data_IF_490620166499
#
_entry.id   IF_490620166499
#
_cell.length_a   1.000
_cell.length_b   1.000
_cell.length_c   1.000
_cell.angle_alpha   90.00
_cell.angle_beta   90.00
_cell.angle_gamma   90.00
#
_symmetry.space_group_name_H-M   'P 1'
#
loop_
_entity.id
_entity.type
_entity.pdbx_description
1 polymer ?
#
# COMPACT_ATOMS: atom_id res chain seq x y z
N UNK A 1 -47.79 3.44 12.68
CA UNK A 1 -46.52 3.61 12.52
C UNK A 1 -46.27 5.04 11.78
N UNK A 2 -45.33 5.98 11.82
CA UNK A 2 -44.66 7.14 11.59
C UNK A 2 -44.31 7.03 10.62
N UNK A 3 -44.49 7.91 9.35
CA UNK A 3 -43.78 7.70 8.03
C UNK A 3 -42.78 7.33 7.64
N UNK A 4 -41.66 7.85 8.88
CA UNK A 4 -40.46 7.75 9.00
C UNK A 4 -39.86 6.35 9.50
N UNK A 5 -41.17 5.50 9.62
CA UNK A 5 -40.62 3.76 10.38
C UNK A 5 -40.89 2.93 8.87
N UNK A 6 -41.81 3.57 8.30
CA UNK A 6 -42.15 2.47 6.98
C UNK A 6 -40.80 2.81 6.03
N UNK A 7 -40.56 3.44 5.63
CA UNK A 7 -39.56 4.09 4.98
C UNK A 7 -37.96 3.38 5.13
N UNK A 8 -37.81 3.07 6.67
CA UNK A 8 -36.73 2.36 6.91
C UNK A 8 -37.30 0.62 6.66
N UNK A 9 -38.41 0.12 6.89
CA UNK A 9 -38.75 -1.26 6.73
C UNK A 9 -38.11 -1.74 5.01
N UNK A 10 -38.80 -0.47 4.06
CA UNK A 10 -38.72 -1.14 3.15
C UNK A 10 -37.37 -1.13 2.16
N UNK A 11 -36.01 -0.40 2.86
CA UNK A 11 -34.76 -0.39 2.46
C UNK A 11 -34.30 -1.91 2.47
N UNK A 12 -34.91 -2.52 3.75
CA UNK A 12 -34.68 -3.96 4.12
C UNK A 12 -35.20 -4.87 3.40
N UNK A 13 -36.08 -4.84 3.36
CA UNK A 13 -37.41 -5.56 2.06
C UNK A 13 -36.79 -5.70 0.82
N UNK A 14 -36.58 -4.05 0.27
CA UNK A 14 -35.48 -4.35 -1.12
C UNK A 14 -34.49 -4.88 -1.09
N UNK A 15 -33.37 -4.73 -0.23
CA UNK A 15 -32.26 -5.45 -0.04
C UNK A 15 -32.61 -6.78 -0.18
N UNK A 16 -33.54 -7.63 0.59
CA UNK A 16 -33.83 -8.79 1.02
C UNK A 16 -34.32 -9.71 0.05
N UNK A 17 -34.69 -8.68 -1.27
CA UNK A 17 -35.36 -9.65 -2.76
C UNK A 17 -33.78 -9.84 -3.31
N UNK A 18 -32.49 -8.71 -3.28
CA UNK A 18 -31.26 -8.90 -3.94
C UNK A 18 -30.85 -10.33 -3.50
N UNK A 19 -30.79 -10.38 -2.12
CA UNK A 19 -30.15 -11.59 -1.19
C UNK A 19 -30.54 -13.08 -1.51
N UNK A 20 -31.64 -13.15 -2.70
CA UNK A 20 -32.22 -14.29 -2.77
C UNK A 20 -31.76 -14.87 -3.62
N UNK A 21 -30.52 -13.99 -4.58
CA UNK A 21 -29.33 -15.11 -5.00
C UNK A 21 -27.97 -15.34 -4.40
N UNK A 22 -27.78 -16.28 -4.48
CA UNK A 22 -26.79 -17.06 -3.69
C UNK A 22 -25.38 -16.28 -3.60
N UNK A 23 -24.95 -15.68 -4.61
CA UNK A 23 -23.72 -14.97 -5.21
C UNK A 23 -23.79 -13.59 -4.04
N UNK A 24 -25.23 -12.50 -4.38
CA UNK A 24 -25.30 -11.62 -3.23
C UNK A 24 -25.19 -11.89 -1.98
N UNK A 25 -26.19 -12.97 -1.26
CA UNK A 25 -26.05 -13.71 -0.30
C UNK A 25 -25.21 -13.67 0.63
N UNK A 26 -24.09 -14.35 -0.55
CA UNK A 26 -22.40 -14.35 0.31
C UNK A 26 -21.81 -13.49 0.31
N UNK A 27 -22.31 -12.63 -0.36
CA UNK A 27 -21.47 -11.06 -0.61
C UNK A 27 -21.92 -10.36 0.94
N UNK A 28 -23.12 -10.38 0.93
CA UNK A 28 -23.51 -9.06 1.81
C UNK A 28 -24.29 -9.32 3.01
N UNK A 29 -25.35 -10.63 2.66
CA UNK A 29 -26.10 -11.20 3.82
C UNK A 29 -25.66 -10.70 5.47
N UNK A 30 -24.43 -11.07 5.68
CA UNK A 30 -23.95 -11.12 7.58
C UNK A 30 -23.55 -9.56 7.26
N UNK A 31 -23.18 -8.84 6.85
CA UNK A 31 -23.13 -7.69 6.71
C UNK A 31 -24.25 -6.47 6.84
N UNK A 32 -25.44 -6.68 6.18
CA UNK A 32 -26.85 -6.25 6.45
C UNK A 32 -27.15 -6.83 7.73
N UNK A 33 -27.46 -8.20 7.58
CA UNK A 33 -28.49 -9.05 9.32
C UNK A 33 -27.40 -7.82 10.70
N UNK A 34 -26.24 -8.15 10.70
CA UNK A 34 -25.77 -7.18 11.38
C UNK A 34 -25.95 -6.12 11.96
N UNK A 35 -26.77 -5.48 10.95
CA UNK A 35 -26.78 -4.04 11.27
C UNK A 35 -28.53 -3.65 11.25
N UNK A 36 -28.79 -4.78 10.98
CA UNK A 36 -30.65 -4.72 11.55
C UNK A 36 -30.89 -4.24 12.59
N UNK A 37 -32.24 -3.15 13.44
CA UNK A 37 -32.07 -3.11 14.37
C UNK A 37 -32.82 -4.26 15.32
N UNK A 38 -32.29 -4.94 16.56
CA UNK A 38 -32.75 -5.90 17.20
C UNK A 38 -34.17 -6.01 17.73
N UNK A 39 -34.60 -4.66 17.46
CA UNK A 39 -36.40 -3.77 17.57
C UNK A 39 -37.21 -4.58 16.27
N UNK A 40 -36.88 -4.22 15.68
CA UNK A 40 -37.31 -4.91 13.92
C UNK A 40 -37.28 -6.60 13.90
N UNK A 41 -38.32 -6.79 15.13
CA UNK A 41 -38.48 -8.72 14.97
C UNK A 41 -38.60 -9.21 13.75
N UNK A 42 -39.98 -8.46 13.02
CA UNK A 42 -40.39 -8.94 11.53
C UNK A 42 -38.98 -9.30 10.49
N UNK A 43 -38.39 -8.24 10.49
CA UNK A 43 -37.21 -8.03 9.57
C UNK A 43 -36.11 -9.40 9.56
N UNK A 44 -35.97 -8.95 10.97
CA UNK A 44 -35.00 -10.20 11.38
C UNK A 44 -35.13 -11.57 11.33
N UNK A 45 -36.94 -11.87 11.44
CA UNK A 45 -37.29 -13.63 10.87
C UNK A 45 -37.42 -13.07 9.36
N UNK A 46 -37.53 -12.80 8.88
CA UNK A 46 -37.56 -12.63 6.98
C UNK A 46 -35.95 -12.87 6.82
N UNK A 47 -34.79 -12.40 7.34
CA UNK A 47 -33.56 -12.61 6.83
C UNK A 47 -33.19 -13.80 7.90
N UNK A 48 -33.58 -14.48 8.73
CA UNK A 48 -33.54 -15.50 9.62
C UNK A 48 -33.80 -16.80 8.58
N UNK A 49 -35.12 -16.49 8.30
CA UNK A 49 -35.56 -17.49 7.35
C UNK A 49 -35.09 -17.34 5.88
N UNK A 50 -34.81 -16.56 5.23
CA UNK A 50 -33.65 -16.61 4.36
C UNK A 50 -32.44 -17.49 4.47
N UNK A 51 -31.63 -17.33 5.25
CA UNK A 51 -30.76 -18.27 5.83
C UNK A 51 -30.79 -19.41 6.15
N UNK A 52 -31.82 -20.09 6.38
CA UNK A 52 -31.96 -20.77 7.01
C UNK A 52 -32.28 -22.22 5.70
N UNK A 53 -33.11 -21.32 4.34
CA UNK A 53 -33.03 -22.06 3.40
C UNK A 53 -31.81 -21.48 2.37
N UNK A 54 -31.50 -20.86 2.34
CA UNK A 54 -30.08 -21.05 1.07
C UNK A 54 -28.52 -21.66 2.23
N UNK A 55 -28.72 -21.96 3.32
CA UNK A 55 -27.79 -22.68 4.00
C UNK A 55 -28.49 -24.32 3.90
N UNK A 56 -29.52 -24.28 4.02
CA UNK A 56 -30.37 -25.96 3.32
C UNK A 56 -30.20 -26.43 2.06
N UNK A 57 -29.93 -25.56 1.09
CA UNK A 57 -30.26 -26.16 0.02
C UNK A 57 -28.78 -25.65 -1.01
N UNK A 58 -28.16 -24.84 -0.37
CA UNK A 58 -26.34 -24.30 -1.16
C UNK A 58 -27.31 -23.85 -2.29
N UNK A 59 -28.42 -23.39 -2.73
CA UNK A 59 -28.64 -22.67 -4.13
C UNK A 59 -29.51 -21.03 -3.93
N UNK A 60 -29.62 -20.40 -4.96
CA UNK A 60 -30.43 -18.90 -5.12
C UNK A 60 -31.93 -19.56 -5.39
N UNK A 61 -32.68 -19.21 -4.95
CA UNK A 61 -33.86 -19.16 -3.69
C UNK A 61 -34.92 -18.54 -4.77
N UNK A 62 -35.81 -19.35 -5.22
CA UNK A 62 -36.96 -18.22 -6.34
C UNK A 62 -37.84 -17.71 -5.30
N UNK A 63 -38.74 -16.19 -5.65
CA UNK A 63 -38.66 -15.31 -4.47
C UNK A 63 -40.56 -16.25 -3.99
N UNK A 64 -41.08 -17.06 -5.46
CA UNK A 64 -42.15 -17.78 -5.28
C UNK A 64 -41.84 -18.68 -3.84
N UNK A 65 -40.67 -19.64 -3.79
CA UNK A 65 -40.56 -20.66 -3.18
C UNK A 65 -39.89 -20.03 -1.88
N UNK A 66 -39.51 -19.28 -1.42
CA UNK A 66 -38.81 -17.95 -0.27
C UNK A 66 -40.52 -17.92 0.49
N UNK A 67 -41.68 -16.95 -0.37
CA UNK A 67 -42.38 -16.46 0.01
C UNK A 67 -43.29 -17.74 0.98
N UNK A 68 -43.41 -18.84 -0.02
CA UNK A 68 -43.97 -20.02 0.61
C UNK A 68 -43.36 -20.83 2.02
N UNK A 69 -42.28 -20.26 1.60
CA UNK A 69 -41.62 -20.93 3.17
C UNK A 69 -41.79 -20.20 4.06
N UNK A 70 -41.73 -18.52 4.31
CA UNK A 70 -41.96 -17.54 5.21
C UNK A 70 -43.54 -18.11 5.84
N UNK A 71 -44.42 -18.48 4.69
CA UNK A 71 -45.94 -18.29 5.28
C UNK A 71 -46.26 -19.78 5.70
N UNK A 72 -45.26 -20.87 5.52
CA UNK A 72 -45.01 -22.27 6.45
C UNK A 72 -44.73 -21.90 7.82
N UNK A 73 -44.06 -20.92 8.10
CA UNK A 73 -43.03 -20.90 9.27
C UNK A 73 -43.72 -19.65 9.98
N UNK A 74 -44.79 -18.95 9.55
CA UNK A 74 -45.24 -17.60 10.24
C UNK A 74 -46.39 -18.09 11.11
N UNK A 75 -46.35 -17.51 12.23
CA UNK A 75 -46.96 -17.86 13.34
C UNK A 75 -48.19 -16.58 13.11
N UNK A 76 -50.24 -17.08 13.71
CA UNK A 76 -50.66 -16.18 13.86
C UNK A 76 -50.64 -14.72 14.21
N UNK A 77 -50.15 -14.49 15.34
CA UNK A 77 -49.36 -13.52 16.21
C UNK A 77 -48.72 -12.57 15.01
N UNK A 78 -47.59 -12.84 13.70
CA UNK A 78 -47.31 -12.12 13.08
C UNK A 78 -47.42 -12.00 11.47
N UNK A 79 -48.85 -12.41 11.18
CA UNK A 79 -49.08 -13.18 10.14
C UNK A 79 -49.49 -12.16 9.38
N UNK A 80 -50.65 -10.80 9.50
CA UNK A 80 -50.57 -9.76 8.48
C UNK A 80 -49.48 -9.11 8.61
N UNK A 81 -48.89 -8.71 8.87
CA UNK A 81 -47.66 -7.86 9.26
C UNK A 81 -46.41 -8.40 8.15
N UNK A 82 -46.52 -9.86 8.25
CA UNK A 82 -45.19 -10.54 7.66
C UNK A 82 -45.86 -10.47 5.58
N UNK A 83 -47.21 -10.76 5.91
CA UNK A 83 -48.15 -10.60 4.60
C UNK A 83 -47.90 -9.19 3.80
N UNK A 84 -47.69 -8.44 4.48
CA UNK A 84 -48.23 -7.20 3.97
C UNK A 84 -46.34 -6.81 3.37
N UNK A 85 -45.63 -6.98 4.32
CA UNK A 85 -43.95 -7.07 3.95
C UNK A 85 -43.50 -8.08 2.79
N UNK A 86 -44.41 -8.95 2.66
CA UNK A 86 -43.96 -9.75 1.22
C UNK A 86 -44.70 -9.37 0.31
N UNK A 87 -45.91 -8.53 0.43
CA UNK A 87 -46.54 -8.07 -0.57
C UNK A 87 -45.56 -7.08 -1.29
N UNK A 88 -45.00 -6.02 -0.64
CA UNK A 88 -44.00 -4.95 -1.02
C UNK A 88 -42.67 -6.01 -1.58
N UNK A 89 -42.30 -6.95 -1.16
CA UNK A 89 -41.15 -7.85 -1.82
C UNK A 89 -41.47 -8.14 -3.33
N UNK A 90 -42.97 -8.46 -3.48
CA UNK A 90 -43.48 -8.97 -5.01
C UNK A 90 -43.50 -7.66 -5.80
N UNK A 91 -43.69 -6.40 -4.96
CA UNK A 91 -43.52 -5.18 -6.20
C UNK A 91 -42.20 -4.41 -6.48
N UNK A 92 -41.25 -4.40 -6.17
CA UNK A 92 -40.35 -4.14 -6.08
C UNK A 92 -39.40 -4.70 -7.57
N UNK A 93 -39.01 -3.71 -8.20
CA UNK A 93 -38.20 -4.19 -9.44
C UNK A 93 -36.64 -3.85 -8.78
N UNK A 94 -36.07 -4.51 -9.04
CA UNK A 94 -34.27 -4.20 -8.09
C UNK A 94 -33.65 -3.72 -9.56
N UNK A 95 -33.19 -2.69 -9.09
CA UNK A 95 -31.98 -1.73 -9.51
C UNK A 95 -30.44 -1.94 -9.14
N UNK A 96 -29.55 -2.23 -9.23
CA UNK A 96 -28.32 -2.71 -8.55
C UNK A 96 -27.82 -1.18 -8.65
N UNK A 97 -27.84 -0.30 -9.03
CA UNK A 97 -27.58 1.09 -8.81
C UNK A 97 -28.27 1.84 -7.24
N UNK A 98 -29.74 1.21 -7.33
CA UNK A 98 -30.15 1.67 -5.93
C UNK A 98 -29.64 0.86 -5.10
N UNK A 99 -29.24 -0.31 -5.19
CA UNK A 99 -29.05 -1.57 -4.22
C UNK A 99 -27.86 -1.24 -3.26
N UNK A 100 -26.44 -0.23 -4.73
CA UNK A 100 -25.19 0.19 -4.02
C UNK A 100 -25.61 1.29 -3.13
N UNK A 101 -26.33 2.10 -3.42
CA UNK A 101 -26.68 3.20 -2.99
C UNK A 101 -26.82 3.02 -1.52
N UNK A 102 -27.80 2.22 -1.40
CA UNK A 102 -28.76 1.35 -0.17
C UNK A 102 -27.91 0.94 1.03
N UNK A 103 -26.28 0.04 0.11
CA UNK A 103 -25.81 -0.38 0.91
C UNK A 103 -24.76 -0.07 1.15
N UNK A 104 -24.12 1.52 0.61
CA UNK A 104 -23.74 2.32 0.94
C UNK A 104 -23.92 2.93 2.14
N UNK A 105 -24.88 3.53 2.13
CA UNK A 105 -25.35 4.54 3.33
C UNK A 105 -26.05 3.76 4.51
N UNK A 106 -25.74 2.24 4.29
CA UNK A 106 -25.66 1.47 5.52
C UNK A 106 -24.11 1.12 6.17
N UNK A 107 -23.54 1.34 5.69
CA UNK A 107 -21.90 0.98 5.48
C UNK A 107 -21.52 2.59 6.32
N UNK A 108 -22.31 3.50 5.55
CA UNK A 108 -21.67 4.93 6.25
C UNK A 108 -22.49 4.99 7.82
N UNK A 109 -23.24 4.55 7.96
CA UNK A 109 -23.93 4.37 8.86
C UNK A 109 -22.99 3.68 10.56
N UNK A 110 -22.62 2.31 9.60
CA UNK A 110 -22.04 1.36 10.98
C UNK A 110 -20.96 2.15 11.11
N UNK A 111 -20.16 3.00 10.05
CA UNK A 111 -18.78 3.25 10.44
C UNK A 111 -18.62 4.79 11.54
N UNK A 112 -20.51 5.47 11.47
CA UNK A 112 -20.48 6.83 12.34
C UNK A 112 -20.35 5.48 13.40
N UNK A 113 -21.14 5.03 13.79
CA UNK A 113 -21.17 4.57 14.92
C UNK A 113 -20.29 3.29 15.67
N UNK A 114 -19.50 2.92 14.91
CA UNK A 114 -18.12 2.73 15.30
C UNK A 114 -16.93 3.76 15.49
N UNK A 115 -17.22 4.79 14.75
CA UNK A 115 -16.20 5.93 15.33
C UNK A 115 -17.10 6.62 16.52
N UNK A 116 -18.26 6.72 16.66
CA UNK A 116 -18.97 6.86 18.18
C UNK A 116 -18.20 6.49 18.83
N UNK A 117 -18.20 4.99 19.27
CA UNK A 117 -17.69 4.15 20.19
C UNK A 117 -16.18 4.27 20.28
N UNK A 118 -15.74 4.22 19.97
CA UNK A 118 -13.84 4.61 19.87
C UNK A 118 -13.56 6.17 19.90
N UNK A 119 -14.52 6.57 19.64
CA UNK A 119 -14.46 8.15 20.39
C UNK A 119 -15.11 8.78 21.43
N UNK A 120 -15.60 7.94 21.85
CA UNK A 120 -16.06 7.60 23.34
C UNK A 120 -15.29 6.87 24.36
N UNK A 121 -14.48 5.75 23.92
CA UNK A 121 -13.22 5.18 24.68
C UNK A 121 -11.86 5.83 24.67
N UNK A 122 -11.36 6.94 23.81
CA UNK A 122 -10.86 8.06 23.74
C UNK A 122 -10.64 8.78 24.67
N UNK A 123 -11.91 9.37 24.30
CA UNK A 123 -12.51 10.10 25.59
C UNK A 123 -12.18 10.07 26.54
N UNK A 124 -12.78 9.05 27.25
CA UNK A 124 -12.75 8.24 28.71
C UNK A 124 -10.86 7.67 29.07
N UNK A 125 -9.98 7.55 27.94
CA UNK A 125 -8.70 7.58 28.06
C UNK A 125 -8.70 5.92 28.28
N UNK A 126 -9.47 5.03 27.43
CA UNK A 126 -9.30 3.36 27.16
C UNK A 126 -8.40 3.63 25.84
N UNK A 127 -8.94 4.85 24.74
CA UNK A 127 -8.03 4.32 23.45
C UNK A 127 -6.95 5.62 23.42
N UNK A 128 -6.46 5.28 21.87
CA UNK A 128 -5.96 6.51 21.61
C UNK A 128 -6.23 7.00 20.80
N UNK A 129 -6.07 8.18 19.63
CA UNK A 129 -6.64 8.65 18.08
C UNK A 129 -6.47 7.74 17.05
N UNK A 130 -4.80 7.07 17.33
CA UNK A 130 -4.67 5.87 16.57
C UNK A 130 -5.75 4.77 16.39
N UNK A 131 -6.25 4.76 17.26
CA UNK A 131 -7.33 3.58 17.27
C UNK A 131 -8.40 4.43 16.43
N UNK A 132 -9.15 5.20 15.97
CA UNK A 132 -9.97 6.60 15.47
C UNK A 132 -9.54 5.93 13.80
N UNK A 133 -8.44 6.51 13.64
CA UNK A 133 -7.57 6.72 12.31
C UNK A 133 -7.90 4.76 12.00
N UNK A 134 -7.05 3.96 13.03
CA UNK A 134 -7.31 2.63 11.92
C UNK A 134 -9.05 2.39 12.00
N UNK A 135 -10.05 2.64 12.46
CA UNK A 135 -11.18 2.14 12.23
C UNK A 135 -11.57 2.87 10.87
N UNK A 136 -11.41 4.23 10.72
CA UNK A 136 -11.43 4.46 9.56
C UNK A 136 -10.23 4.21 8.17
N UNK A 137 -9.41 3.62 8.10
CA UNK A 137 -8.96 3.08 7.46
C UNK A 137 -9.29 1.31 7.04
N UNK A 138 -10.21 1.03 7.89
CA UNK A 138 -10.67 -0.42 7.60
C UNK A 138 -11.91 -0.14 6.77
N UNK A 139 -12.56 1.00 6.94
CA UNK A 139 -13.32 1.07 6.19
C UNK A 139 -13.07 1.73 4.57
N UNK A 140 -12.44 2.35 4.70
CA UNK A 140 -11.82 2.69 3.06
C UNK A 140 -11.25 1.55 2.46
N UNK A 141 -10.58 0.67 2.96
CA UNK A 141 -10.13 -0.23 2.14
C UNK A 141 -11.09 -1.04 2.32
N UNK A 142 -12.15 -1.54 3.01
CA UNK A 142 -13.76 -1.80 2.15
C UNK A 142 -14.40 -1.60 1.61
N UNK A 143 -14.03 -0.46 1.22
CA UNK A 143 -14.81 0.59 -0.03
C UNK A 143 -14.55 -0.04 -0.83
N UNK A 144 -13.02 -0.27 -1.43
CA UNK A 144 -12.46 -0.61 -2.60
C UNK A 144 -13.63 -2.64 -2.59
N UNK A 145 -14.56 -2.91 -3.31
CA UNK A 145 -14.91 -4.17 -3.64
C UNK A 145 -13.42 -4.69 -4.63
N UNK A 146 -12.79 -5.53 -3.48
CA UNK A 146 -11.74 -5.81 -4.29
C UNK A 146 -12.35 -7.16 -5.19
N UNK A 147 -12.59 -6.75 -6.31
CA UNK A 147 -12.94 -7.47 -7.05
C UNK A 147 -11.33 -8.79 -7.23
N UNK A 148 -11.76 -9.86 -6.83
CA UNK A 148 -10.68 -11.44 -6.50
C UNK A 148 -10.32 -11.28 -8.42
N UNK A 149 -9.63 -10.37 -8.62
CA UNK A 149 -9.47 -10.87 -10.26
C UNK A 149 -8.45 -11.69 -10.34
N UNK A 150 -8.45 -12.51 -10.80
CA UNK A 150 -8.05 -13.98 -11.50
C UNK A 150 -6.83 -13.30 -12.64
N UNK A 151 -5.41 -13.82 -12.17
CA UNK A 151 -4.67 -13.16 -13.66
C UNK A 151 -5.00 -13.96 -14.59
N UNK A 152 -5.30 -12.83 -16.10
CA UNK A 152 -5.00 -13.38 -17.29
C UNK A 152 -4.22 -14.73 -17.81
N UNK A 153 -4.15 -15.74 -18.12
CA UNK A 153 -3.14 -16.27 -18.84
C UNK A 153 -3.11 -16.25 -20.07
N UNK A 154 -3.50 -15.01 -20.76
CA UNK A 154 -2.86 -14.26 -21.63
C UNK A 154 -1.64 -13.52 -21.54
N UNK A 155 -0.78 -14.51 -22.48
CA UNK A 155 0.25 -14.10 -22.90
C UNK A 155 1.01 -12.89 -23.19
N UNK A 156 0.16 -12.22 -24.04
CA UNK A 156 0.21 -10.92 -24.40
C UNK A 156 0.13 -9.89 -23.48
N UNK A 157 -0.74 -9.78 -22.82
CA UNK A 157 -1.06 -8.94 -21.48
C UNK A 157 -0.04 -9.16 -20.77
N UNK A 158 0.32 -10.60 -20.28
CA UNK A 158 1.62 -10.43 -19.27
C UNK A 158 2.56 -9.81 -19.71
N UNK A 159 2.93 -10.34 -20.97
CA UNK A 159 4.39 -9.50 -21.45
C UNK A 159 4.04 -8.23 -21.48
N UNK A 160 2.97 -7.77 -21.78
CA UNK A 160 2.77 -6.26 -21.92
C UNK A 160 2.90 -5.41 -20.51
N UNK A 161 2.11 -6.15 -19.57
CA UNK A 161 2.07 -5.62 -18.24
C UNK A 161 3.88 -5.38 -17.44
N UNK A 162 4.03 -6.90 -17.81
CA UNK A 162 5.48 -7.03 -16.66
C UNK A 162 6.91 -6.64 -17.47
N UNK A 163 6.67 -6.67 -18.97
CA UNK A 163 8.22 -6.72 -19.40
C UNK A 163 8.45 -5.39 -20.48
N UNK A 164 6.94 -4.88 -20.97
CA UNK A 164 7.00 -4.12 -21.28
C UNK A 164 6.69 -2.05 -21.17
N UNK A 165 6.45 -2.50 -20.19
CA UNK A 165 6.18 -1.21 -19.63
C UNK A 165 7.95 -0.76 -18.81
N UNK A 166 8.15 0.39 -19.67
CA UNK A 166 9.64 1.04 -19.55
C UNK A 166 9.69 1.44 -17.31
N UNK A 167 10.64 0.17 -17.46
CA UNK A 167 11.37 0.25 -15.85
C UNK A 167 12.37 1.70 -15.47
N UNK A 168 12.64 1.34 -14.37
CA UNK A 168 13.25 2.68 -13.87
C UNK A 168 14.46 1.96 -13.91
N UNK A 169 15.37 2.82 -14.79
CA UNK A 169 16.90 2.25 -15.30
C UNK A 169 17.47 3.09 -13.55
N UNK A 170 18.73 2.24 -13.59
CA UNK A 170 19.90 2.68 -12.23
C UNK A 170 20.91 3.44 -13.11
N UNK A 171 21.49 4.84 -12.26
CA UNK A 171 22.55 5.08 -13.06
C UNK A 171 23.67 4.30 -13.13
N UNK A 172 24.16 3.43 -12.31
CA UNK A 172 24.80 2.59 -12.40
C UNK A 172 24.62 1.64 -13.21
N UNK A 173 25.10 1.32 -14.04
CA UNK A 173 25.00 0.53 -15.17
C UNK A 173 25.34 -0.84 -14.75
N UNK A 174 26.35 -1.13 -13.97
CA UNK A 174 26.29 -2.81 -13.28
C UNK A 174 25.34 -2.97 -12.37
N UNK A 175 24.15 -2.04 -11.87
CA UNK A 175 22.78 -2.63 -11.04
C UNK A 175 22.01 -2.40 -12.30
N UNK A 176 21.93 -2.28 -13.29
CA UNK A 176 21.12 -2.92 -14.50
C UNK A 176 21.21 -3.71 -15.25
N UNK A 177 22.85 -4.26 -15.50
CA UNK A 177 23.55 -5.43 -15.60
C UNK A 177 23.00 -6.18 -15.40
N UNK A 178 23.36 -6.29 -13.65
CA UNK A 178 22.40 -7.48 -12.20
C UNK A 178 21.10 -7.58 -12.33
N UNK A 179 20.51 -6.66 -11.96
CA UNK A 179 19.51 -6.51 -11.64
C UNK A 179 18.24 -5.94 -12.17
N UNK A 180 18.81 -5.30 -13.08
CA UNK A 180 17.34 -5.01 -14.53
C UNK A 180 16.53 -3.39 -13.40
N UNK A 181 15.80 -2.76 -14.33
CA UNK A 181 14.98 -1.65 -14.20
C UNK A 181 13.83 -2.04 -12.82
N UNK A 182 13.58 -1.31 -12.01
CA UNK A 182 12.39 -1.36 -11.31
C UNK A 182 10.88 -1.07 -11.52
N UNK A 183 9.75 -1.62 -11.35
CA UNK A 183 8.62 -1.77 -11.63
C UNK A 183 7.92 -1.65 -10.94
N UNK A 184 6.39 -1.26 -11.22
CA UNK A 184 5.26 -1.33 -10.37
C UNK A 184 5.13 -2.74 -9.70
N UNK A 185 4.90 -2.88 -8.42
CA UNK A 185 5.20 -4.34 -7.81
C UNK A 185 6.00 -4.58 -7.40
N UNK A 186 7.76 -4.15 -7.61
CA UNK A 186 8.77 -4.05 -6.83
C UNK A 186 9.21 -3.61 -5.79
N UNK A 187 9.02 -4.39 -4.69
CA UNK A 187 9.52 -3.28 -3.81
C UNK A 187 10.78 -3.94 -2.73
N UNK A 188 12.13 -2.85 -2.97
CA UNK A 188 13.66 -3.05 -2.44
C UNK A 188 13.49 -2.53 -1.29
N UNK A 189 14.87 -2.92 -0.68
CA UNK A 189 15.54 -1.96 0.70
C UNK A 189 17.15 -2.34 0.21
N UNK A 190 17.63 -0.97 0.52
CA UNK A 190 19.30 -0.82 0.93
C UNK A 190 19.30 -0.75 2.26
N UNK A 191 20.71 -1.52 2.76
CA UNK A 191 21.09 -1.24 4.14
C UNK A 191 22.40 -1.07 3.87
N UNK A 192 23.15 -0.12 5.08
CA UNK A 192 24.27 0.13 5.09
C UNK A 192 24.54 0.39 6.63
N UNK A 193 26.26 0.66 7.20
CA UNK A 193 26.08 1.53 8.18
C UNK A 193 26.12 2.89 8.11
N UNK A 194 25.87 3.26 9.42
CA UNK A 194 25.93 5.18 9.40
C UNK A 194 27.14 5.53 8.41
N UNK A 195 26.85 6.86 8.02
CA UNK A 195 28.20 7.25 7.16
C UNK A 195 29.05 6.29 5.96
N UNK A 196 28.29 5.21 5.66
CA UNK A 196 28.50 4.52 4.63
C UNK A 196 28.43 5.04 3.13
N UNK A 197 27.38 6.33 3.57
CA UNK A 197 26.37 7.16 1.98
C UNK A 197 25.26 6.53 1.50
N UNK A 198 24.44 5.63 2.12
CA UNK A 198 23.14 5.75 1.81
C UNK A 198 22.41 6.90 0.96
N UNK A 199 22.77 7.57 1.89
CA UNK A 199 21.50 8.90 1.16
C UNK A 199 22.69 9.62 0.00
N UNK A 200 23.73 9.93 0.10
CA UNK A 200 24.39 9.79 -1.77
C UNK A 200 24.16 9.18 -2.21
N UNK A 201 23.74 7.75 -2.66
CA UNK A 201 23.65 6.53 -3.12
C UNK A 201 22.36 6.66 -3.22
N UNK A 202 20.91 7.09 -2.89
CA UNK A 202 20.04 8.01 -2.94
C UNK A 202 19.47 8.98 -4.03
N UNK A 203 21.10 9.50 -4.08
CA UNK A 203 20.41 11.30 -4.51
C UNK A 203 21.13 11.14 -5.76
N UNK A 204 22.13 9.95 -5.98
CA UNK A 204 22.68 9.37 -6.95
C UNK A 204 22.11 9.07 -7.96
N UNK A 205 21.36 7.81 -7.83
CA UNK A 205 20.36 6.64 -8.65
C UNK A 205 18.92 7.85 -8.57
N UNK A 206 17.90 8.30 -7.73
CA UNK A 206 16.93 8.73 -7.64
C UNK A 206 16.89 10.46 -8.86
N UNK A 207 17.84 11.14 -8.82
CA UNK A 207 18.18 12.10 -9.73
C UNK A 207 18.14 11.33 -10.78
N UNK A 208 18.81 10.57 -11.42
CA UNK A 208 18.79 9.41 -12.79
C UNK A 208 17.25 8.85 -12.70
N UNK A 209 16.69 8.34 -11.86
CA UNK A 209 15.01 8.49 -12.25
C UNK A 209 13.76 9.28 -12.35
N UNK A 210 14.22 10.59 -12.12
CA UNK A 210 13.50 11.92 -12.16
C UNK A 210 13.89 12.38 -13.88
N UNK A 211 14.90 12.04 -14.54
CA UNK A 211 14.70 12.22 -15.75
C UNK A 211 13.76 11.26 -16.89
N UNK A 212 13.55 10.05 -15.90
CA UNK A 212 12.75 9.10 -16.78
C UNK A 212 11.05 8.71 -16.38
N UNK A 213 10.65 9.94 -16.03
CA UNK A 213 9.94 9.94 -14.79
C UNK A 213 8.49 10.91 -15.69
N UNK A 214 7.05 10.97 -15.55
CA UNK A 214 6.04 11.75 -15.74
C UNK A 214 5.70 12.06 -14.67
N UNK A 215 5.78 11.51 -13.84
CA UNK A 215 4.66 11.60 -12.29
C UNK A 215 5.74 11.93 -11.12
N UNK A 216 5.68 12.20 -9.69
CA UNK A 216 6.19 12.77 -8.81
C UNK A 216 6.93 11.25 -8.47
N UNK A 217 8.33 11.53 -7.91
CA UNK A 217 9.01 10.50 -7.28
C UNK A 217 8.68 11.16 -5.50
N UNK A 218 7.92 10.78 -4.75
CA UNK A 218 7.50 10.78 -3.54
C UNK A 218 9.01 10.37 -2.23
N UNK A 219 10.04 11.24 -1.78
CA UNK A 219 10.86 10.64 -1.24
C UNK A 219 10.38 11.61 0.53
N UNK A 220 10.06 10.25 1.19
CA UNK A 220 9.83 10.70 2.24
C UNK A 220 11.04 10.39 3.39
N UNK A 221 12.04 11.54 3.57
CA UNK A 221 13.06 11.50 4.42
C UNK A 221 13.20 12.42 6.13
N UNK A 222 13.33 11.10 6.86
CA UNK A 222 12.95 11.70 8.17
C UNK A 222 14.92 11.05 9.40
N UNK A 223 15.87 11.36 8.48
CA UNK A 223 17.46 11.15 9.34
C UNK A 223 17.90 12.06 8.83
N UNK A 224 17.86 13.17 7.82
CA UNK A 224 18.77 14.47 7.70
C UNK A 224 17.77 15.20 7.18
N UNK A 225 18.97 16.38 7.14
CA UNK A 225 17.55 17.95 6.89
C UNK A 225 17.96 18.07 5.66
N UNK A 226 16.22 18.09 5.27
CA UNK A 226 15.92 17.76 3.72
C UNK A 226 16.45 19.19 2.78
N UNK A 227 16.93 19.72 3.19
CA UNK A 227 17.76 20.66 2.39
C UNK A 227 18.91 20.32 2.23
N UNK A 228 19.85 19.81 2.80
CA UNK A 228 20.99 19.20 2.82
C UNK A 228 20.74 18.13 1.72
N UNK A 229 19.78 17.45 1.56
CA UNK A 229 19.69 16.65 0.52
C UNK A 229 19.47 17.15 -0.60
N UNK A 230 18.35 17.58 -0.47
CA UNK A 230 17.97 18.51 -1.79
C UNK A 230 19.54 19.34 -2.89
N UNK A 231 20.52 19.80 -2.01
CA UNK A 231 21.28 20.17 -2.68
C UNK A 231 22.34 19.22 -3.24
N UNK A 232 22.32 17.90 -2.39
CA UNK A 232 23.07 16.67 -2.85
C UNK A 232 22.33 16.17 -4.39
N UNK A 233 20.92 16.15 -3.88
CA UNK A 233 20.49 16.32 -5.45
C UNK A 233 20.71 17.11 -6.96
N UNK A 234 20.85 18.58 -6.62
CA UNK A 234 21.46 19.34 -7.83
C UNK A 234 23.43 19.11 -7.84
N UNK A 235 23.71 18.82 -7.00
CA UNK A 235 25.00 18.45 -7.48
C UNK A 235 25.01 16.96 -8.34
N UNK A 236 23.93 15.82 -7.70
CA UNK A 236 23.87 14.35 -8.26
C UNK A 236 23.45 14.94 -9.65
N UNK A 237 22.28 15.19 -9.98
CA UNK A 237 21.62 15.58 -11.54
C UNK A 237 22.96 16.31 -12.37
N UNK A 238 23.88 17.29 -12.07
CA UNK A 238 24.80 18.35 -12.69
C UNK A 238 26.04 17.36 -12.54
N UNK A 239 26.43 16.57 -11.41
CA UNK A 239 27.76 15.70 -11.46
C UNK A 239 28.61 16.96 -11.39
N UNK A 240 28.40 18.65 -10.29
CA UNK A 240 29.16 19.29 -10.12
C UNK A 240 29.31 18.99 -8.70
N UNK A 241 30.29 20.01 -8.09
CA UNK A 241 30.49 20.40 -6.61
C UNK A 241 29.33 21.34 -6.60
N UNK A 242 29.38 21.38 -4.86
CA UNK A 242 28.41 22.58 -4.34
C UNK A 242 29.29 24.01 -4.59
N UNK A 243 30.32 24.31 -4.54
CA UNK A 243 31.11 25.55 -5.13
C UNK A 243 30.19 26.33 -6.68
N UNK A 244 30.35 24.89 -7.55
CA UNK A 244 29.90 25.79 -9.07
C UNK A 244 28.43 25.87 -8.89
N UNK A 245 27.64 24.98 -7.98
CA UNK A 245 26.42 25.38 -7.86
C UNK A 245 26.03 26.99 -7.66
N UNK A 246 26.79 27.01 -6.66
CA UNK A 246 26.46 28.60 -5.88
C UNK A 246 27.26 29.72 -6.81
N UNK A 247 28.06 29.61 -7.83
CA UNK A 247 28.48 30.43 -9.06
C UNK A 247 27.74 30.71 -9.68
N UNK A 248 26.36 29.63 -10.38
CA UNK A 248 25.31 29.76 -11.30
C UNK A 248 23.54 29.45 -10.87
N UNK A 249 23.32 29.27 -9.51
CA UNK A 249 22.22 29.42 -8.72
C UNK A 249 20.98 29.27 -9.69
N UNK A 250 20.81 30.71 -10.36
CA UNK A 250 19.56 30.71 -11.19
C UNK A 250 19.53 29.97 -12.55
N UNK A 251 20.70 29.20 -13.10
CA UNK A 251 21.13 28.72 -14.05
C UNK A 251 20.69 26.98 -14.42
N UNK A 252 21.13 26.83 -12.58
CA UNK A 252 20.97 25.59 -12.21
C UNK A 252 19.43 25.16 -11.37
N UNK A 253 18.80 25.96 -11.28
CA UNK A 253 17.56 26.13 -10.34
C UNK A 253 16.88 26.09 -12.32
N UNK A 254 16.69 26.06 -13.23
CA UNK A 254 16.06 26.38 -14.28
C UNK A 254 16.42 24.72 -15.07
N UNK A 255 17.30 24.22 -15.20
CA UNK A 255 18.32 23.20 -15.49
C UNK A 255 17.55 21.99 -14.70
N UNK A 256 17.69 22.29 -13.23
CA UNK A 256 16.71 21.12 -12.68
C UNK A 256 15.93 20.74 -12.72
N UNK A 257 15.06 22.09 -13.32
CA UNK A 257 13.42 21.57 -13.41
C UNK A 257 13.52 20.91 -14.63
N UNK A 258 13.97 21.85 -15.50
CA UNK A 258 13.96 21.11 -16.85
C UNK A 258 14.30 19.43 -17.12
N UNK A 259 15.35 19.20 -16.29
CA UNK A 259 16.19 17.38 -16.21
C UNK A 259 15.19 16.84 -15.44
N UNK A 260 13.92 17.20 -15.24
CA UNK A 260 12.83 15.77 -13.98
C UNK A 260 13.19 16.19 -12.68
N UNK A 261 14.05 17.40 -11.90
CA UNK A 261 14.09 17.57 -10.84
C UNK A 261 13.05 17.64 -9.89
N UNK A 262 12.08 18.73 -10.42
CA UNK A 262 10.53 19.12 -10.26
C UNK A 262 9.70 18.17 -9.84
N UNK A 263 9.79 16.54 -10.49
CA UNK A 263 9.38 15.34 -9.99
C UNK A 263 9.62 14.98 -8.63
N UNK A 264 10.95 15.39 -8.14
CA UNK A 264 11.54 14.85 -7.03
C UNK A 264 10.70 15.59 -5.67
N UNK A 265 9.88 15.38 -5.29
CA UNK A 265 9.14 15.61 -3.87
C UNK A 265 9.63 15.03 -2.50
N UNK A 266 10.25 15.97 -2.15
CA UNK A 266 10.87 14.99 -1.27
C UNK A 266 10.00 15.82 0.64
N UNK A 267 10.02 15.61 1.41
CA UNK A 267 9.18 15.34 2.03
C UNK A 267 10.20 15.17 3.86
N UNK A 268 10.39 16.58 4.70
CA UNK A 268 11.02 16.25 5.69
C UNK A 268 10.59 16.38 6.85
N UNK A 269 10.86 15.28 7.47
CA UNK A 269 9.63 15.08 8.98
C UNK A 269 9.97 14.16 9.31
N UNK A 270 10.98 14.41 10.84
CA UNK A 270 11.12 12.86 11.77
C UNK A 270 10.27 12.05 12.01
N UNK A 271 8.58 12.65 11.91
CA UNK A 271 7.52 11.75 12.66
C UNK A 271 6.47 11.86 11.14
N UNK A 272 6.80 10.49 10.04
CA UNK A 272 6.08 10.69 8.85
C UNK A 272 5.25 9.12 9.69
N UNK A 273 3.42 9.82 9.21
CA UNK A 273 2.64 8.38 9.92
C UNK A 273 2.21 7.95 8.23
N UNK A 274 1.64 6.42 8.63
CA UNK A 274 1.37 5.77 7.25
C UNK A 274 0.63 6.27 6.48
N UNK A 275 -0.64 6.49 7.26
CA UNK A 275 -1.96 7.44 6.16
C UNK A 275 -1.70 8.91 5.81
N UNK A 276 -0.26 9.85 6.18
CA UNK A 276 -0.05 10.83 5.41
C UNK A 276 0.65 10.42 4.09
N UNK A 277 1.16 9.38 4.54
CA UNK A 277 2.05 8.25 2.86
C UNK A 277 1.24 8.15 1.87
N UNK A 278 0.06 7.14 2.26
CA UNK A 278 -1.23 6.68 1.79
C UNK A 278 -2.24 7.71 1.33
N UNK A 279 -2.49 8.57 1.76
CA UNK A 279 -3.35 10.01 1.50
C UNK A 279 -2.45 10.85 -0.15
N UNK A 280 -1.13 11.10 0.32
CA UNK A 280 -0.24 11.44 -1.20
C UNK A 280 0.24 10.77 -2.30
N UNK A 281 -0.04 9.42 -2.64
CA UNK A 281 0.05 8.48 -3.16
C UNK A 281 -1.18 8.41 -4.16
N UNK A 282 -2.34 8.40 -3.06
CA UNK A 282 -3.77 8.63 -4.05
C UNK A 282 -3.88 10.23 -4.39
N UNK A 283 -2.99 11.13 -4.15
CA UNK A 283 -3.41 12.52 -4.75
C UNK A 283 -2.44 12.78 -5.55
N UNK A 284 -1.36 11.95 -5.42
CA UNK A 284 -0.41 12.73 -6.34
C UNK A 284 -0.07 11.30 -7.66
N UNK A 285 -0.39 10.29 -6.99
CA UNK A 285 -0.15 8.96 -8.21
C UNK A 285 1.64 8.69 -8.52
N UNK A 286 2.03 8.45 -7.74
CA UNK A 286 3.86 8.49 -7.94
C UNK A 286 3.97 7.70 -9.22
N UNK A 287 5.45 7.90 -9.45
CA UNK A 287 6.12 6.81 -10.41
C UNK A 287 7.51 5.92 -9.35
N UNK A 288 7.42 6.50 -8.21
CA UNK A 288 8.64 6.03 -7.25
C UNK A 288 8.05 6.38 -6.11
N UNK A 289 8.39 5.37 -4.77
CA UNK A 289 8.75 5.94 -3.41
C UNK A 289 9.58 5.80 -2.98
N UNK A 290 10.60 6.48 -2.25
CA UNK A 290 11.30 6.63 -0.80
C UNK A 290 11.10 6.48 0.60
N UNK A 291 11.76 5.48 1.44
CA UNK A 291 11.83 6.16 2.56
C UNK A 291 13.11 5.86 3.21
N UNK A 292 13.38 6.89 3.37
CA UNK A 292 14.83 7.35 3.86
C UNK A 292 15.03 7.67 5.70
N UNK A 293 14.52 6.71 6.86
CA UNK A 293 14.68 5.54 7.17
C UNK A 293 12.88 4.90 6.56
N UNK A 294 13.28 3.55 6.43
CA UNK A 294 11.38 2.60 6.22
C UNK A 294 11.28 2.39 7.98
N UNK A 295 12.14 2.07 8.64
CA UNK A 295 12.05 1.65 10.31
C UNK A 295 11.20 2.57 11.02
N UNK A 296 11.45 3.83 10.41
CA UNK A 296 10.78 4.61 11.38
C UNK A 296 9.67 5.33 10.88
N UNK A 297 8.96 4.71 9.55
CA UNK A 297 7.45 5.20 9.53
C UNK A 297 6.70 4.89 10.68
N UNK A 298 5.24 5.82 11.37
CA UNK A 298 4.65 6.09 12.46
C UNK A 298 3.25 5.24 11.83
N UNK A 299 2.47 4.43 12.58
CA UNK A 299 0.82 4.46 12.59
C UNK A 299 0.73 2.94 12.42
N UNK A 300 2.33 1.88 12.93
CA UNK A 300 1.76 0.70 13.50
C UNK A 300 1.97 0.12 14.69
N UNK A 301 1.05 -0.19 15.28
CA UNK A 301 1.11 -0.67 16.62
C UNK A 301 1.55 -1.94 16.80
N UNK A 302 2.79 -2.54 17.38
CA UNK A 302 2.34 -3.89 17.83
C UNK A 302 3.18 -3.57 19.52
N UNK A 303 3.00 -4.72 20.38
CA UNK A 303 3.73 -4.57 21.11
C UNK A 303 5.05 -5.27 21.19
N UNK A 304 5.48 -6.05 20.33
CA UNK A 304 7.07 -6.40 20.08
C UNK A 304 7.47 -5.94 18.88
N UNK A 305 8.88 -5.37 19.01
CA UNK A 305 9.57 -4.10 17.76
C UNK A 305 9.63 -5.18 16.74
N UNK A 306 9.52 -6.31 16.47
CA UNK A 306 10.04 -7.19 15.38
C UNK A 306 8.52 -7.33 14.56
N UNK A 307 7.37 -7.61 15.14
CA UNK A 307 5.78 -7.68 14.67
C UNK A 307 5.58 -6.44 13.97
N UNK A 308 6.30 -5.02 14.82
CA UNK A 308 6.01 -3.31 13.93
C UNK A 308 6.59 -3.56 12.80
N UNK A 309 7.97 -4.47 12.77
CA UNK A 309 9.04 -3.81 11.65
C UNK A 309 8.44 -4.78 10.80
N UNK A 310 7.57 -6.27 11.12
CA UNK A 310 7.02 -6.86 9.69
C UNK A 310 5.97 -6.09 9.39
N UNK A 311 5.15 -5.61 10.32
CA UNK A 311 3.83 -4.78 9.20
C UNK A 311 3.93 -3.67 8.61
N UNK A 312 5.20 -2.90 9.10
CA UNK A 312 6.11 -2.04 7.92
C UNK A 312 6.54 -2.44 6.12
N UNK A 313 7.47 -3.68 6.49
CA UNK A 313 7.62 -4.36 5.27
C UNK A 313 6.11 -5.01 4.06
N UNK A 314 5.49 -5.51 4.91
CA UNK A 314 4.18 -6.02 4.42
C UNK A 314 3.40 -4.39 3.94
N UNK A 315 3.09 -3.55 4.56
CA UNK A 315 2.66 -2.41 4.03
C UNK A 315 3.40 -1.71 3.12
N UNK A 316 4.90 -1.48 3.27
CA UNK A 316 5.92 -0.94 1.81
C UNK A 316 5.40 -1.84 0.57
N UNK A 317 5.15 -3.24 0.93
CA UNK A 317 5.01 -4.44 0.08
C UNK A 317 3.54 -3.93 -0.87
N UNK A 318 2.39 -3.71 -0.07
CA UNK A 318 1.55 -3.26 -0.79
C UNK A 318 1.42 -1.88 -1.65
N UNK A 319 1.87 -0.79 -1.10
CA UNK A 319 2.22 0.41 -1.35
C UNK A 319 2.63 -0.07 -3.08
N UNK A 320 4.18 -0.82 -3.26
CA UNK A 320 4.48 -1.21 -4.10
C UNK A 320 3.54 -1.95 -5.29
N UNK A 321 2.75 -2.93 -4.87
CA UNK A 321 1.94 -2.92 -5.50
C UNK A 321 0.99 -2.47 -5.96
N UNK A 322 0.67 -1.52 -4.92
CA UNK A 322 -0.90 -0.79 -5.50
C UNK A 322 -0.27 0.64 -6.66
N UNK A 323 0.92 1.19 -5.99
CA UNK A 323 1.02 2.25 -6.63
C UNK A 323 2.40 2.76 -7.53
N UNK A 324 3.24 2.10 -7.15
CA UNK A 324 4.57 2.59 -7.97
C UNK A 324 5.57 1.38 -7.08
N UNK A 325 7.12 1.09 -7.96
CA UNK A 325 7.87 0.78 -7.10
C UNK A 325 8.41 1.28 -6.07
N UNK A 326 8.87 0.37 -5.17
CA UNK A 326 9.41 1.34 -3.43
C UNK A 326 10.62 0.82 -3.10
N UNK A 327 11.50 1.99 -2.91
CA UNK A 327 12.61 1.52 -2.54
C UNK A 327 13.16 1.95 -0.98
N UNK A 328 13.54 1.29 -0.04
CA UNK A 328 13.16 1.40 1.77
C UNK A 328 14.45 1.72 1.76
N UNK A 329 15.35 2.89 2.90
CA UNK A 329 16.67 2.54 3.51
C UNK A 329 16.01 2.08 4.99
N UNK A 330 17.54 0.71 5.55
CA UNK A 330 17.58 0.74 6.78
C UNK A 330 18.72 0.49 7.08
N UNK A 331 19.39 0.46 8.23
CA UNK A 331 20.74 0.20 8.94
C UNK A 331 21.08 -1.73 8.99
N UNK A 332 22.26 -1.38 8.55
CA UNK A 332 23.17 -2.21 9.03
C UNK A 332 23.27 -2.51 10.58
N UNK A 333 23.60 -3.50 11.19
CA UNK A 333 23.63 -3.93 12.52
C UNK A 333 25.37 -3.59 12.89
N UNK A 334 26.06 -3.64 14.03
CA UNK A 334 27.35 -3.32 14.52
C UNK A 334 28.49 -4.72 13.51
N UNK A 335 27.88 -5.82 13.77
CA UNK A 335 28.70 -6.63 13.17
C UNK A 335 28.64 -6.49 11.11
N UNK A 336 28.01 -5.54 10.45
CA UNK A 336 28.39 -4.96 9.27
C UNK A 336 30.15 -4.21 9.38
N UNK A 337 29.78 -3.72 10.69
CA UNK A 337 31.40 -2.55 10.46
C UNK A 337 32.40 -3.10 9.66
N UNK A 338 33.31 -2.32 8.59
CA UNK A 338 34.36 -2.42 8.05
C UNK A 338 34.11 -3.30 7.16
N UNK A 339 32.92 -4.12 7.14
CA UNK A 339 32.83 -5.59 6.02
C UNK A 339 32.32 -5.10 4.22
N UNK A 340 33.67 -5.81 3.49
CA UNK A 340 33.65 -5.35 2.03
C UNK A 340 31.68 -5.81 1.66
N UNK A 341 31.67 -6.78 2.01
CA UNK A 341 30.40 -7.76 1.74
C UNK A 341 29.11 -7.83 2.69
N UNK A 342 28.31 -6.89 2.61
CA UNK A 342 27.25 -7.36 3.58
C UNK A 342 26.28 -8.19 3.10
N UNK A 343 25.76 -9.20 4.17
CA UNK A 343 25.01 -10.29 4.32
C UNK A 343 23.51 -9.97 4.61
N UNK A 344 22.42 -10.71 4.86
CA UNK A 344 21.50 -10.25 5.55
C UNK A 344 21.55 -10.67 7.06
N UNK A 345 22.70 -11.15 7.71
CA UNK A 345 22.66 -11.20 9.21
C UNK A 345 23.59 -9.77 9.34
N UNK A 346 23.81 -9.07 8.79
CA UNK A 346 23.96 -7.89 9.24
C UNK A 346 22.75 -6.24 8.91
N UNK A 347 21.81 -7.13 8.54
CA UNK A 347 20.53 -6.27 8.87
C UNK A 347 20.25 -6.15 10.20
N UNK A 348 19.65 -4.51 10.81
CA UNK A 348 19.59 -4.82 11.96
C UNK A 348 17.86 -4.57 12.48
N UNK A 349 17.56 -5.36 13.34
CA UNK A 349 16.45 -5.74 13.63
C UNK A 349 15.39 -6.81 12.85
N UNK A 350 14.54 -7.53 12.96
CA UNK A 350 13.55 -7.83 12.21
C UNK A 350 13.90 -8.20 10.95
N UNK A 351 15.18 -9.57 10.51
CA UNK A 351 15.67 -9.74 9.66
C UNK A 351 15.11 -10.90 8.67
N UNK A 352 14.25 -11.26 9.27
CA UNK A 352 13.44 -12.90 8.71
C UNK A 352 12.25 -11.84 7.81
N UNK A 353 11.58 -10.80 9.02
CA UNK A 353 10.32 -10.54 7.81
C UNK A 353 10.87 -9.09 6.80
N UNK A 354 11.42 -8.74 7.17
CA UNK A 354 12.25 -7.92 5.99
C UNK A 354 12.64 -8.57 4.98
N UNK A 355 13.18 -9.69 5.12
CA UNK A 355 14.03 -10.54 4.17
C UNK A 355 12.91 -11.26 3.17
N UNK A 356 11.67 -11.16 3.99
CA UNK A 356 10.17 -12.36 3.46
C UNK A 356 9.75 -11.54 2.69
N UNK A 357 9.27 -10.11 2.90
CA UNK A 357 8.58 -9.22 1.92
C UNK A 357 9.50 -8.68 0.73
N UNK A 358 10.31 -8.31 0.39
CA UNK A 358 11.38 -7.75 -0.35
C UNK A 358 11.81 -8.19 -1.90
N UNK A 359 11.55 -7.90 -2.81
CA UNK A 359 11.84 -8.17 -4.20
C UNK A 359 13.41 -8.01 -4.42
N UNK A 360 14.38 -6.78 -3.91
CA UNK A 360 15.38 -6.58 -4.09
C UNK A 360 15.64 -6.32 -2.68
N UNK A 361 17.22 -6.47 -2.30
CA UNK A 361 18.05 -6.47 -1.13
C UNK A 361 19.44 -6.27 -1.61
N UNK A 362 19.77 -4.73 -1.27
CA UNK A 362 21.19 -4.33 -1.73
C UNK A 362 21.95 -4.12 -0.38
N UNK A 363 23.09 -4.57 0.04
CA UNK A 363 24.02 -4.63 1.07
C UNK A 363 24.97 -3.76 0.51
N UNK A 364 25.39 -2.31 1.04
CA UNK A 364 26.86 -1.12 0.99
C UNK A 364 27.60 -1.42 2.02
N UNK A 365 28.84 -1.97 1.57
CA UNK A 365 29.52 -2.30 2.68
C UNK A 365 30.68 -1.33 2.17
N UNK A 366 31.72 -0.93 3.24
CA UNK A 366 32.73 0.25 2.99
C UNK A 366 34.10 -0.84 4.46
N UNK A 367 35.26 -0.67 3.64
CA UNK A 367 36.40 -0.69 4.32
C UNK A 367 37.21 -0.37 4.84
N UNK A 368 37.60 -0.67 6.03
CA UNK A 368 38.76 0.41 6.83
C UNK A 368 40.22 0.53 5.91
N UNK A 369 39.97 1.16 5.20
CA UNK A 369 41.49 0.94 4.14
C UNK A 369 41.51 2.11 3.53
N UNK A 370 42.49 2.64 3.90
CA UNK A 370 42.88 4.27 2.87
C UNK A 370 42.90 4.60 1.71
N UNK A 371 43.84 3.64 1.40
CA UNK A 371 43.33 3.35 -0.06
C UNK A 371 42.01 3.21 -0.45
N UNK A 372 40.77 2.42 0.16
CA UNK A 372 39.45 2.68 -0.60
C UNK A 372 38.69 3.09 0.32
N UNK A 373 38.54 4.74 0.50
CA UNK A 373 37.87 5.69 0.98
C UNK A 373 37.00 5.21 0.53
N UNK A 374 36.99 6.27 -0.90
CA UNK A 374 36.42 5.97 -1.79
C UNK A 374 35.25 4.80 -2.20
N UNK A 375 35.92 3.68 -2.17
CA UNK A 375 35.17 2.67 -2.85
C UNK A 375 34.23 2.39 -1.63
N UNK A 376 33.15 1.99 -2.53
CA UNK A 376 32.24 0.96 -1.69
C UNK A 376 31.37 -0.35 -2.72
N UNK A 377 31.02 -1.21 -2.03
CA UNK A 377 30.57 -2.63 -2.23
C UNK A 377 29.44 -3.17 -1.57
N UNK A 378 28.63 -2.76 -3.04
CA UNK A 378 27.23 -3.30 -3.40
C UNK A 378 27.30 -4.73 -3.50
N UNK A 379 26.46 -5.33 -2.56
CA UNK A 379 26.02 -7.05 -2.96
C UNK A 379 24.51 -6.73 -2.96
N UNK A 380 24.25 -7.86 -4.31
CA UNK A 380 23.16 -7.79 -4.65
C UNK A 380 22.38 -9.33 -3.83
N UNK A 381 21.78 -9.01 -2.44
CA UNK A 381 21.77 -10.11 -1.48
C UNK A 381 20.34 -10.76 -1.51
N UNK A 382 19.58 -10.50 -2.55
CA UNK A 382 17.98 -10.54 -3.37
C UNK A 382 18.17 -10.12 -4.15
N UNK A 383 17.36 -11.10 -5.46
CA UNK A 383 16.89 -10.18 -6.58
C UNK A 383 15.90 -11.42 -6.89
N UNK A 384 14.52 -10.65 -7.53
CA UNK A 384 13.26 -11.26 -7.57
C UNK A 384 12.99 -10.39 -8.53
N UNK A 385 13.58 -9.56 -9.10
CA UNK A 385 13.13 -8.54 -10.33
C UNK A 385 13.03 -9.58 -11.42
N UNK A 386 12.24 -9.07 -12.43
CA UNK A 386 12.14 -10.05 -14.25
C UNK A 386 13.55 -9.47 -14.90
N UNK A 387 14.16 -9.05 -14.49
CA UNK A 387 15.33 -7.80 -15.49
C UNK A 387 14.81 -7.39 -16.36
N UNK A 388 15.53 -7.18 -17.12
CA UNK A 388 15.37 -6.41 -19.04
C UNK A 388 16.18 -7.12 -20.13
N UNK A 389 15.86 -7.01 -21.51
CA UNK A 389 16.40 -7.95 -22.22
C UNK A 389 18.27 -7.67 -21.88
N UNK A 390 19.29 -6.72 -21.57
CA UNK A 390 20.32 -6.57 -21.31
C UNK A 390 20.79 -6.64 -19.89
N UNK A 391 19.96 -7.27 -19.03
CA UNK A 391 20.50 -7.86 -17.64
C UNK A 391 21.12 -9.59 -17.93
N UNK A 392 22.00 -9.44 -16.97
CA UNK A 392 23.06 -10.89 -17.30
C UNK A 392 22.43 -11.74 -16.25
N UNK A 393 21.41 -12.78 -16.41
CA UNK A 393 21.22 -13.87 -15.44
C UNK A 393 22.38 -14.60 -14.36
N UNK A 394 23.48 -14.41 -14.83
CA UNK A 394 24.65 -15.21 -14.02
C UNK A 394 24.45 -13.47 -12.93
N UNK A 395 24.93 -12.90 -13.33
CA UNK A 395 25.20 -11.72 -12.48
C UNK A 395 23.81 -11.43 -11.35
N UNK A 396 22.84 -12.23 -11.44
CA UNK A 396 21.72 -11.71 -10.59
C UNK A 396 21.97 -11.43 -9.36
N UNK A 397 22.89 -12.43 -8.40
CA UNK A 397 23.25 -12.23 -7.46
C UNK A 397 25.03 -11.60 -7.27
N UNK A 398 25.31 -10.52 -8.07
CA UNK A 398 26.71 -9.71 -7.98
C UNK A 398 27.15 -9.15 -7.01
N UNK A 399 28.49 -9.06 -6.80
CA UNK A 399 29.37 -8.27 -6.08
C UNK A 399 29.85 -7.37 -6.42
N UNK A 400 29.05 -5.91 -6.75
CA UNK A 400 30.08 -4.59 -7.27
C UNK A 400 30.45 -3.77 -6.80
N UNK A 401 31.62 -3.64 -7.07
CA UNK A 401 32.70 -2.26 -6.32
C UNK A 401 32.30 -1.49 -7.54
N UNK A 402 32.40 -0.24 -6.63
CA UNK A 402 31.48 0.91 -6.92
C UNK A 402 32.47 2.08 -6.52
N UNK A 403 32.32 3.41 -7.12
CA UNK A 403 32.91 4.46 -6.38
C UNK A 403 32.05 5.53 -6.12
N UNK A 404 32.09 5.99 -4.71
CA UNK A 404 31.73 7.40 -4.04
C UNK A 404 32.25 8.42 -4.47
N UNK A 405 31.91 9.63 -5.03
CA UNK A 405 32.06 10.84 -5.26
C UNK A 405 31.47 11.84 -4.25
N UNK A 406 31.55 12.09 -3.09
CA UNK A 406 30.77 12.98 -2.08
C UNK A 406 30.87 14.64 -2.70
N UNK A 407 31.80 15.19 -3.28
CA UNK A 407 32.01 15.91 -3.78
C UNK A 407 30.77 16.11 -4.72
N UNK A 408 30.37 15.53 -5.59
CA UNK A 408 28.90 15.58 -6.78
C UNK A 408 28.05 14.76 -6.12
N UNK A 409 28.11 14.16 -5.09
CA UNK A 409 27.03 12.91 -4.35
C UNK A 409 26.72 12.03 -5.85
N UNK A 410 27.80 11.35 -5.99
CA UNK A 410 27.40 10.33 -7.10
C UNK A 410 27.81 9.21 -6.79
N UNK A 411 27.27 8.04 -7.24
CA UNK A 411 28.11 6.39 -7.43
C UNK A 411 28.09 6.36 -8.66
N UNK A 412 29.83 5.73 -9.02
CA UNK A 412 29.70 5.78 -10.27
C UNK A 412 30.41 4.30 -10.61
N UNK A 413 30.15 3.58 -11.47
CA UNK A 413 30.89 2.12 -11.92
C UNK A 413 32.49 2.51 -11.89
N UNK A 414 33.29 1.68 -11.50
CA UNK A 414 34.97 1.37 -11.90
C UNK A 414 35.07 0.54 -13.01
#
# INVERSE_FOLDING_TARGET
MTDTTKIKYNNYIYILKYLLDINNYNKYYYYIYNNINKENKEILLLYTLLKELIEKYNNSVSLSDYCLYVDSKSTSKNYEVIQDLLKDLFNYEINEEIINDILKDIKNKQLAYELAIVSLEVSEGRGSIDNIQSTLNKFETSYEDSKIEFISDDLDKLISHSIKEKGLRWRLNSLNTSVGSLRKGDFGFLFARPETGKTTFLCSEITHFATQVDRPILWFNNEEQGSKVMIRCYQAMFGIPLAQLIGNINEYQTSFRDHGGSFIKLFDSATIHRSQVEQLCKELCPSLIIFDQLDKIKGFHDDREDLRLGSIYIWARELAKTYCPVIGVCQADASGEGKKWLTMDNVANAKTAKQAEADLILGIGKVHDEFKEYNRFINVIKNKLIGDEDTDSEKRHAKLEVMIKPDIARYIDT
#
